data_IF_711092728888
#
_entry.id   IF_711092728888
#
_cell.length_a   1.000
_cell.length_b   1.000
_cell.length_c   1.000
_cell.angle_alpha   90.00
_cell.angle_beta   90.00
_cell.angle_gamma   90.00
#
_symmetry.space_group_name_H-M   'P 1'
#
loop_
_entity.id
_entity.type
_entity.pdbx_description
1 polymer ?
#
# COMPACT_ATOMS: atom_id res chain seq x y z
N UNK A 1 14.51 -7.98 -9.14
CA UNK A 1 13.43 -7.64 -9.27
C UNK A 1 13.28 -6.86 -8.39
N UNK A 2 12.83 -5.62 -8.67
CA UNK A 2 12.27 -4.74 -7.44
C UNK A 2 10.35 -4.08 -8.45
N UNK A 3 9.28 -4.52 -7.46
CA UNK A 3 8.18 -3.86 -8.28
C UNK A 3 7.49 -3.46 -6.85
N UNK A 4 6.12 -2.52 -7.58
CA UNK A 4 5.64 -2.39 -6.57
C UNK A 4 4.21 -1.83 -7.17
N UNK A 5 3.30 -0.93 -6.78
CA UNK A 5 2.24 -0.33 -7.55
C UNK A 5 3.38 1.33 -7.57
N UNK A 6 2.48 2.12 -8.76
CA UNK A 6 2.95 3.53 -8.65
C UNK A 6 3.20 4.40 -7.64
N UNK A 7 3.71 5.56 -7.66
CA UNK A 7 4.51 6.40 -6.69
C UNK A 7 4.91 5.61 -5.36
N UNK A 8 4.85 4.68 -5.01
CA UNK A 8 4.96 4.12 -4.07
C UNK A 8 7.16 3.89 -3.42
N UNK A 9 7.78 4.73 -4.17
CA UNK A 9 8.96 5.60 -4.10
C UNK A 9 9.77 4.27 -4.71
N UNK A 10 9.82 3.28 -5.42
CA UNK A 10 10.78 2.33 -6.41
C UNK A 10 12.39 3.13 -6.74
N UNK A 11 12.12 3.67 -7.62
CA UNK A 11 12.58 5.05 -8.41
C UNK A 11 14.10 5.73 -7.46
N UNK A 12 13.04 6.21 -6.22
CA UNK A 12 13.67 7.31 -5.33
C UNK A 12 14.85 6.05 -4.61
N UNK A 13 14.48 4.94 -4.13
CA UNK A 13 14.83 3.99 -3.23
C UNK A 13 16.33 3.88 -3.93
N UNK A 14 15.79 2.98 -5.29
CA UNK A 14 16.88 2.82 -6.12
C UNK A 14 18.28 4.03 -6.36
N UNK A 15 17.61 4.85 -6.33
CA UNK A 15 18.79 6.04 -6.52
C UNK A 15 19.47 6.24 -5.27
N UNK A 16 18.47 5.94 -4.34
CA UNK A 16 19.46 6.59 -3.01
C UNK A 16 20.47 4.83 -2.82
N UNK A 17 19.68 3.91 -2.89
CA UNK A 17 20.96 2.61 -3.23
C UNK A 17 22.12 2.61 -3.76
N UNK A 18 21.90 3.18 -5.33
CA UNK A 18 23.31 3.66 -5.95
C UNK A 18 23.84 4.91 -5.72
N UNK A 19 23.87 5.58 -4.42
CA UNK A 19 24.42 7.12 -4.81
C UNK A 19 25.89 6.67 -3.91
N UNK A 20 26.59 5.83 -3.74
CA UNK A 20 27.69 5.47 -2.88
C UNK A 20 28.47 4.09 -4.00
N UNK A 21 27.59 4.09 -5.08
CA UNK A 21 27.81 2.54 -5.78
C UNK A 21 28.31 3.14 -7.12
N UNK A 22 29.57 2.67 -8.18
CA UNK A 22 29.63 2.19 -9.24
C UNK A 22 28.49 1.68 -9.94
N UNK A 23 27.45 2.29 -10.35
CA UNK A 23 26.33 2.25 -11.43
C UNK A 23 25.98 3.02 -12.77
N UNK A 24 25.18 2.12 -13.40
CA UNK A 24 24.58 2.87 -14.42
C UNK A 24 22.77 2.43 -14.24
N UNK A 25 22.42 3.79 -14.49
CA UNK A 25 21.17 3.71 -14.04
C UNK A 25 20.01 4.13 -15.64
N UNK A 26 19.15 2.78 -16.39
CA UNK A 26 18.76 3.31 -17.01
C UNK A 26 17.13 3.22 -16.88
N UNK A 27 16.29 4.23 -17.01
CA UNK A 27 14.50 4.34 -17.21
C UNK A 27 14.25 4.36 -18.61
N UNK A 28 13.97 2.91 -18.05
CA UNK A 28 13.14 3.32 -19.80
C UNK A 28 11.77 3.79 -20.18
N UNK A 29 11.31 3.81 -21.40
CA UNK A 29 10.27 4.73 -21.80
C UNK A 29 9.40 4.49 -23.02
N UNK A 30 8.16 4.81 -22.98
CA UNK A 30 7.38 4.13 -23.99
C UNK A 30 8.01 4.50 -25.63
N UNK A 31 8.76 4.29 -26.33
CA UNK A 31 9.27 4.44 -27.50
C UNK A 31 9.56 3.06 -28.32
N UNK A 32 10.14 3.32 -29.82
CA UNK A 32 10.10 2.15 -30.42
C UNK A 32 11.84 1.64 -29.49
N UNK A 33 11.86 0.15 -30.10
CA UNK A 33 13.34 -0.72 -29.60
C UNK A 33 14.19 0.18 -30.02
N UNK A 34 14.59 0.38 -31.38
CA UNK A 34 15.90 0.72 -31.56
C UNK A 34 16.29 2.17 -30.92
N UNK A 35 15.48 3.29 -30.78
CA UNK A 35 15.70 4.22 -29.89
C UNK A 35 16.13 3.96 -28.18
N UNK A 36 15.03 2.94 -27.59
CA UNK A 36 15.64 2.31 -26.35
C UNK A 36 16.56 1.87 -26.21
N UNK A 37 17.57 1.12 -27.41
CA UNK A 37 18.75 0.56 -27.44
C UNK A 37 20.10 1.69 -27.97
N UNK A 38 19.50 2.41 -28.68
CA UNK A 38 20.38 3.76 -28.38
C UNK A 38 20.63 4.56 -27.17
N UNK A 39 19.38 5.17 -26.87
CA UNK A 39 19.54 5.70 -25.43
C UNK A 39 20.42 4.63 -24.28
N UNK A 40 19.58 3.46 -24.33
CA UNK A 40 20.95 2.76 -23.29
C UNK A 40 22.34 2.57 -23.53
N UNK A 41 22.68 2.14 -24.88
CA UNK A 41 24.26 2.20 -25.09
C UNK A 41 24.61 3.56 -24.82
N UNK A 42 23.61 5.02 -24.85
CA UNK A 42 24.76 6.11 -24.95
C UNK A 42 25.22 6.19 -23.37
N UNK A 43 24.26 5.62 -22.48
CA UNK A 43 24.37 5.29 -20.71
C UNK A 43 25.65 4.37 -20.53
N UNK A 44 25.43 3.56 -21.75
CA UNK A 44 26.61 2.08 -20.99
C UNK A 44 28.15 3.22 -21.75
N UNK A 45 28.04 3.63 -22.77
CA UNK A 45 29.46 4.15 -23.43
C UNK A 45 29.85 5.78 -22.73
N UNK A 46 28.84 6.91 -21.87
CA UNK A 46 29.22 7.18 -21.09
C UNK A 46 30.35 6.76 -19.69
N UNK A 47 30.28 5.02 -19.35
CA UNK A 47 30.76 4.30 -18.32
C UNK A 47 32.09 4.26 -18.89
N UNK A 48 31.87 3.23 -20.26
CA UNK A 48 32.93 3.08 -21.25
C UNK A 48 33.43 3.64 -22.18
N UNK A 49 34.82 4.69 -22.02
CA UNK A 49 34.97 5.71 -22.44
C UNK A 49 35.74 4.63 -23.74
N UNK A 50 36.65 3.53 -23.71
CA UNK A 50 37.47 2.90 -24.19
C UNK A 50 36.34 2.46 -25.73
N UNK A 51 35.41 1.83 -25.20
CA UNK A 51 33.97 1.44 -26.37
C UNK A 51 33.88 2.47 -26.78
N UNK A 52 33.32 4.02 -26.57
CA UNK A 52 33.44 5.18 -27.01
C UNK A 52 34.33 5.78 -28.20
N UNK A 53 35.39 5.11 -28.35
CA UNK A 53 36.37 6.25 -29.32
C UNK A 53 35.97 5.00 -30.81
N UNK A 54 35.49 3.76 -30.40
CA UNK A 54 35.17 2.84 -31.53
C UNK A 54 33.21 3.20 -31.99
N UNK A 55 32.44 3.31 -31.48
CA UNK A 55 31.08 2.84 -31.68
C UNK A 55 30.07 3.93 -30.82
N UNK A 56 29.28 4.48 -31.17
CA UNK A 56 28.33 5.39 -30.73
C UNK A 56 27.18 5.18 -30.27
N UNK A 57 26.80 3.53 -31.18
CA UNK A 57 25.55 2.66 -30.11
C UNK A 57 26.22 1.43 -30.39
N UNK A 58 26.13 0.20 -29.85
CA UNK A 58 25.77 -1.04 -29.43
C UNK A 58 24.30 -2.12 -31.16
N UNK A 59 25.30 -2.77 -31.63
CA UNK A 59 24.08 -2.89 -32.77
C UNK A 59 23.02 -3.52 -32.13
N UNK A 60 22.75 -4.33 -31.19
CA UNK A 60 22.08 -5.12 -30.37
C UNK A 60 21.42 -5.08 -28.94
N UNK A 61 20.94 -5.58 -28.61
CA UNK A 61 20.55 -5.98 -26.62
C UNK A 61 21.70 -6.96 -26.38
N UNK A 62 22.42 -7.65 -27.09
CA UNK A 62 23.31 -9.02 -26.45
C UNK A 62 24.20 -7.77 -26.43
N UNK A 63 24.88 -7.23 -27.29
CA UNK A 63 26.09 -6.69 -27.46
C UNK A 63 26.29 -5.76 -25.99
N UNK A 64 25.04 -5.00 -26.45
CA UNK A 64 25.00 -3.85 -25.54
C UNK A 64 24.86 -4.42 -23.72
N UNK A 65 24.43 -5.39 -23.12
CA UNK A 65 24.46 -6.44 -22.17
C UNK A 65 25.80 -6.68 -21.55
N UNK A 66 26.30 -7.46 -22.46
CA UNK A 66 27.55 -8.05 -22.50
C UNK A 66 28.86 -6.55 -22.60
N UNK A 67 28.39 -6.31 -22.76
CA UNK A 67 29.69 -4.90 -22.49
C UNK A 67 29.91 -4.48 -21.32
N UNK A 68 28.67 -4.73 -20.04
CA UNK A 68 28.63 -4.40 -18.76
C UNK A 68 29.26 -5.04 -18.00
N UNK A 69 29.48 -6.53 -18.79
CA UNK A 69 30.42 -7.44 -18.04
C UNK A 69 32.18 -7.15 -17.90
N UNK A 70 32.57 -6.73 -19.00
CA UNK A 70 33.35 -5.77 -19.18
C UNK A 70 34.00 -4.76 -17.95
N UNK A 71 32.63 -3.95 -17.98
CA UNK A 71 33.07 -2.81 -17.00
C UNK A 71 32.87 -3.67 -15.02
N UNK A 72 32.83 -4.27 -15.23
CA UNK A 72 32.30 -5.25 -14.02
C UNK A 72 33.77 -6.07 -13.81
N UNK A 73 34.44 -6.28 -14.54
CA UNK A 73 36.10 -7.08 -14.27
C UNK A 73 36.44 -6.58 -12.72
N UNK A 74 36.81 -5.14 -12.90
CA UNK A 74 38.03 -5.01 -11.74
C UNK A 74 36.72 -4.66 -10.29
N UNK A 75 35.75 -4.37 -10.27
CA UNK A 75 34.49 -3.52 -9.65
C UNK A 75 33.69 -3.94 -9.75
N UNK A 76 32.58 -4.29 -8.41
CA UNK A 76 31.54 -4.68 -8.84
C UNK A 76 30.32 -3.28 -9.79
N UNK A 77 29.59 -3.81 -10.68
CA UNK A 77 28.69 -2.63 -11.02
C UNK A 77 27.43 -3.08 -10.76
N UNK A 78 26.26 -2.10 -10.24
CA UNK A 78 24.88 -2.03 -10.17
C UNK A 78 24.98 -1.28 -11.30
N UNK A 79 23.39 -2.42 -12.10
CA UNK A 79 22.94 -2.14 -13.39
C UNK A 79 21.55 -1.78 -13.07
N UNK A 80 20.56 -0.63 -13.05
CA UNK A 80 19.56 -0.33 -12.87
C UNK A 80 18.69 -0.24 -14.08
N UNK A 81 17.77 -1.02 -14.31
CA UNK A 81 16.79 -0.82 -15.49
C UNK A 81 15.59 -0.54 -15.01
N UNK A 82 14.91 0.76 -14.95
CA UNK A 82 13.85 0.88 -14.39
C UNK A 82 12.54 1.40 -15.40
N UNK A 83 11.51 1.35 -15.14
CA UNK A 83 10.43 0.77 -15.86
C UNK A 83 10.03 0.01 -17.35
N UNK A 84 11.45 -1.23 -16.60
CA UNK A 84 11.54 -2.54 -17.48
C UNK A 84 10.41 -3.05 -18.38
N UNK A 85 8.87 -3.51 -18.08
CA UNK A 85 8.13 -3.10 -18.75
C UNK A 85 8.19 -2.75 -19.98
N UNK A 86 8.45 -1.58 -20.05
CA UNK A 86 8.26 -0.91 -21.23
C UNK A 86 9.54 -1.19 -22.14
N UNK A 87 10.55 -1.79 -21.72
CA UNK A 87 11.54 -2.53 -22.27
C UNK A 87 10.91 -3.60 -23.11
N UNK A 88 10.58 -3.81 -22.38
CA UNK A 88 9.33 -5.86 -23.31
C UNK A 88 8.87 -5.31 -23.73
N UNK A 89 7.79 -4.26 -23.82
CA UNK A 89 6.59 -3.88 -24.81
C UNK A 89 7.19 -4.04 -25.93
N UNK A 90 8.63 -2.97 -26.11
CA UNK A 90 9.41 -2.78 -26.89
C UNK A 90 10.27 -3.88 -27.86
N UNK A 91 10.73 -4.69 -27.25
CA UNK A 91 10.90 -5.78 -27.76
C UNK A 91 10.67 -7.67 -27.01
N UNK A 92 9.86 -8.16 -27.15
CA UNK A 92 9.37 -9.20 -26.77
C UNK A 92 10.73 -10.32 -26.29
N UNK A 93 11.68 -10.45 -27.33
CA UNK A 93 13.03 -10.68 -27.01
C UNK A 93 13.56 -10.62 -25.85
N UNK A 94 13.81 -9.18 -25.38
CA UNK A 94 14.59 -9.24 -24.03
C UNK A 94 14.78 -9.85 -23.00
N UNK A 95 13.64 -10.60 -22.90
CA UNK A 95 13.64 -11.92 -21.37
C UNK A 95 14.55 -12.96 -22.01
N UNK A 96 14.42 -13.79 -23.44
CA UNK A 96 15.02 -14.26 -23.64
C UNK A 96 16.67 -14.28 -23.55
N UNK A 97 16.92 -12.98 -24.26
CA UNK A 97 18.27 -12.25 -24.01
C UNK A 97 18.72 -12.30 -22.96
N UNK A 98 17.82 -12.07 -21.99
CA UNK A 98 18.73 -11.60 -20.78
C UNK A 98 18.70 -13.05 -19.68
N UNK A 99 17.76 -13.94 -19.97
CA UNK A 99 18.26 -15.60 -20.09
C UNK A 99 19.00 -15.83 -20.46
N UNK A 100 19.56 -15.93 -21.70
CA UNK A 100 20.64 -16.60 -22.41
C UNK A 100 22.05 -15.71 -21.31
N UNK A 101 22.14 -14.64 -21.69
CA UNK A 101 22.96 -13.76 -20.95
C UNK A 101 23.31 -14.47 -19.67
N UNK A 102 22.50 -14.17 -18.33
CA UNK A 102 21.95 -14.73 -17.22
C UNK A 102 22.91 -16.11 -16.87
N UNK A 103 22.94 -17.45 -17.83
CA UNK A 103 23.03 -18.56 -17.78
C UNK A 103 24.46 -18.61 -18.33
N UNK A 104 24.77 -17.90 -19.22
CA UNK A 104 26.33 -17.96 -19.76
C UNK A 104 27.06 -17.27 -19.04
N UNK A 105 26.86 -15.65 -18.71
CA UNK A 105 28.05 -14.85 -18.40
C UNK A 105 27.57 -14.10 -17.31
N UNK A 106 26.14 -13.27 -17.09
CA UNK A 106 25.97 -12.86 -16.23
C UNK A 106 26.46 -13.24 -14.35
N UNK A 107 25.73 -14.09 -14.57
CA UNK A 107 25.41 -15.39 -13.19
C UNK A 107 26.74 -15.15 -12.38
N UNK A 108 27.83 -15.42 -13.07
CA UNK A 108 29.11 -15.57 -12.43
C UNK A 108 29.67 -14.18 -12.50
N UNK A 109 29.49 -13.11 -12.89
CA UNK A 109 30.08 -11.50 -13.43
C UNK A 109 29.87 -10.85 -11.99
N UNK A 110 30.74 -9.63 -11.72
CA UNK A 110 30.51 -8.66 -10.27
C UNK A 110 29.38 -7.82 -11.16
N UNK A 111 28.40 -8.44 -11.55
CA UNK A 111 27.10 -7.23 -12.46
C UNK A 111 26.16 -7.82 -11.00
N UNK A 112 25.23 -6.63 -10.70
CA UNK A 112 24.50 -6.77 -9.44
C UNK A 112 23.11 -6.04 -10.92
N UNK A 113 22.49 -6.82 -11.22
CA UNK A 113 21.14 -6.28 -12.13
C UNK A 113 19.99 -6.53 -11.42
N UNK A 114 19.48 -4.82 -11.54
CA UNK A 114 17.94 -4.57 -10.81
C UNK A 114 17.34 -4.26 -12.14
N UNK A 115 16.30 -5.19 -12.41
CA UNK A 115 14.93 -4.72 -13.19
C UNK A 115 13.94 -4.40 -12.25
N UNK A 116 13.29 -3.17 -12.19
CA UNK A 116 12.32 -2.03 -11.84
C UNK A 116 11.20 -2.06 -12.53
N UNK A 117 9.74 -2.31 -12.13
CA UNK A 117 8.90 -1.92 -12.67
C UNK A 117 7.37 -1.50 -11.95
N UNK A 118 6.31 -0.85 -12.35
CA UNK A 118 5.88 -0.36 -11.64
C UNK A 118 4.06 -1.21 -12.01
N UNK A 119 4.27 -1.54 -13.89
CA UNK A 119 2.88 -2.65 -13.86
C UNK A 119 2.97 -3.61 -12.93
N UNK A 120 2.83 -3.61 -12.02
CA UNK A 120 2.16 -5.32 -11.08
C UNK A 120 1.57 -6.11 -11.99
N UNK A 121 0.71 -5.94 -12.28
CA UNK A 121 0.01 -7.33 -13.17
C UNK A 121 0.80 -7.62 -14.53
N UNK A 122 1.79 -6.91 -15.03
CA UNK A 122 2.38 -7.29 -16.02
C UNK A 122 3.96 -8.11 -15.48
N UNK A 123 4.24 -7.77 -14.67
CA UNK A 123 5.17 -8.09 -13.82
C UNK A 123 4.81 -9.48 -12.78
N UNK A 124 4.13 -10.16 -12.48
CA UNK A 124 3.38 -11.09 -11.91
C UNK A 124 3.22 -12.06 -12.73
N UNK A 125 2.19 -11.82 -13.90
CA UNK A 125 1.58 -12.51 -14.74
C UNK A 125 2.53 -12.72 -16.14
N UNK A 126 3.20 -12.05 -16.40
CA UNK A 126 4.50 -12.34 -17.35
C UNK A 126 5.64 -11.93 -17.17
N UNK A 127 6.52 -11.47 -16.49
CA UNK A 127 7.83 -11.78 -16.09
C UNK A 127 8.12 -12.20 -15.12
N UNK A 128 7.19 -13.00 -14.22
CA UNK A 128 7.32 -13.66 -13.04
C UNK A 128 6.89 -15.14 -13.07
N UNK A 129 6.13 -15.41 -14.84
CA UNK A 129 5.31 -16.31 -14.56
C UNK A 129 5.92 -17.40 -15.18
N UNK A 130 5.95 -18.87 -14.85
CA UNK A 130 6.63 -20.19 -15.04
C UNK A 130 6.81 -20.51 -16.53
N UNK A 131 5.89 -19.51 -17.61
CA UNK A 131 6.17 -19.84 -18.94
C UNK A 131 7.22 -18.89 -19.29
N UNK A 132 7.73 -17.66 -18.65
CA UNK A 132 8.86 -16.50 -18.87
C UNK A 132 10.44 -17.00 -18.79
N UNK A 133 10.95 -16.54 -19.94
CA UNK A 133 12.17 -16.94 -19.56
C UNK A 133 12.77 -16.78 -18.49
N UNK A 134 12.31 -15.63 -17.80
CA UNK A 134 13.53 -15.15 -16.78
C UNK A 134 13.14 -15.78 -15.20
N UNK A 135 11.88 -16.58 -15.24
CA UNK A 135 11.50 -17.30 -14.16
C UNK A 135 12.38 -18.20 -13.54
N UNK A 136 12.72 -18.32 -12.07
CA UNK A 136 13.57 -18.91 -11.51
C UNK A 136 14.65 -18.34 -11.14
N UNK A 137 15.24 -17.32 -12.20
CA UNK A 137 16.61 -16.73 -12.31
C UNK A 137 16.90 -15.62 -11.38
N UNK A 138 15.62 -15.04 -11.35
CA UNK A 138 15.82 -13.83 -10.33
C UNK A 138 16.74 -13.99 -8.94
N UNK A 139 17.42 -13.72 -8.37
CA UNK A 139 18.09 -13.80 -6.85
C UNK A 139 17.23 -13.25 -5.98
N UNK A 140 16.60 -12.41 -5.90
CA UNK A 140 16.10 -11.55 -5.53
C UNK A 140 14.71 -11.16 -5.71
N UNK A 141 13.83 -11.26 -5.35
CA UNK A 141 12.25 -10.87 -5.49
C UNK A 141 11.85 -9.68 -4.45
N UNK A 142 11.72 -8.23 -4.64
CA UNK A 142 11.07 -7.35 -4.02
C UNK A 142 10.09 -6.71 -4.25
N UNK A 143 8.84 -6.93 -3.69
CA UNK A 143 7.14 -6.64 -3.93
C UNK A 143 7.18 -5.01 -2.92
N UNK A 144 7.36 -4.05 -3.16
CA UNK A 144 7.73 -2.60 -2.74
C UNK A 144 6.17 -2.68 -2.05
N UNK A 145 6.06 -2.01 -0.55
CA UNK A 145 4.38 -1.92 -0.07
C UNK A 145 4.37 -0.51 0.02
N UNK A 146 3.58 0.40 0.44
CA UNK A 146 3.15 1.32 0.98
C UNK A 146 3.79 1.30 2.08
N UNK A 147 4.53 2.04 3.33
CA UNK A 147 5.13 2.61 4.44
C UNK A 147 3.85 2.10 5.03
N UNK A 148 4.46 1.43 6.00
CA UNK A 148 3.39 1.36 7.75
C UNK A 148 3.05 2.64 8.23
N UNK A 149 1.92 3.01 9.31
CA UNK A 149 2.09 4.48 10.03
C UNK A 149 3.51 4.80 10.60
N UNK A 150 4.32 3.90 11.33
CA UNK A 150 5.62 3.97 11.80
C UNK A 150 6.51 4.64 11.05
N UNK A 151 6.78 4.41 9.71
CA UNK A 151 6.85 4.91 8.69
C UNK A 151 6.55 6.29 8.08
N UNK A 152 5.29 6.17 7.94
CA UNK A 152 4.87 6.99 7.29
C UNK A 152 4.64 8.41 8.26
N UNK A 153 4.42 8.65 9.80
CA UNK A 153 4.84 9.37 10.47
C UNK A 153 6.11 10.53 10.62
N UNK A 154 6.92 9.68 10.18
CA UNK A 154 8.11 10.59 9.65
C UNK A 154 8.44 11.58 9.10
N UNK A 155 7.27 11.64 8.00
CA UNK A 155 7.70 12.88 7.42
C UNK A 155 6.63 14.06 8.05
N UNK A 156 5.82 13.76 9.52
CA UNK A 156 5.38 15.11 10.04
C UNK A 156 5.98 14.80 11.68
N UNK A 157 7.07 15.27 11.98
CA UNK A 157 7.76 14.89 12.72
C UNK A 157 7.01 16.41 13.99
N UNK A 158 6.24 17.14 13.43
CA UNK A 158 6.02 18.10 14.61
C UNK A 158 4.10 17.99 14.46
N UNK A 159 3.76 17.16 13.71
CA UNK A 159 2.21 16.93 14.14
C UNK A 159 2.22 16.03 15.41
N UNK A 160 1.16 16.77 16.27
CA UNK A 160 0.33 15.73 17.19
C UNK A 160 0.14 14.38 16.79
N UNK A 161 -0.02 13.17 17.82
CA UNK A 161 0.17 11.72 17.80
C UNK A 161 -1.47 11.49 16.26
N UNK A 162 -2.60 12.92 17.23
CA UNK A 162 -4.00 12.44 16.23
C UNK A 162 -3.50 12.92 15.25
N UNK A 163 -2.98 14.24 14.99
CA UNK A 163 -2.93 14.89 13.69
C UNK A 163 -2.08 13.75 12.91
N UNK A 164 -0.63 12.74 13.20
CA UNK A 164 -0.08 11.89 12.51
C UNK A 164 -1.36 10.74 12.00
N UNK A 165 -2.23 10.02 12.65
CA UNK A 165 -2.92 8.98 12.55
C UNK A 165 -3.74 9.83 11.66
N UNK A 166 -4.33 10.53 11.69
CA UNK A 166 -5.22 11.53 11.02
C UNK A 166 -4.48 12.10 9.83
N UNK A 167 -3.80 12.23 9.49
CA UNK A 167 -2.70 12.71 8.09
C UNK A 167 -2.43 11.37 7.88
N UNK A 168 -2.53 10.30 8.13
CA UNK A 168 -1.82 8.47 7.73
C UNK A 168 -2.78 8.08 7.22
N UNK A 169 -4.67 8.53 7.76
CA UNK A 169 -5.99 8.38 7.27
C UNK A 169 -6.15 8.55 6.36
N UNK A 170 -6.09 9.96 5.78
CA UNK A 170 -6.25 10.65 4.51
C UNK A 170 -5.09 10.13 3.35
N UNK A 171 -3.65 9.95 3.91
CA UNK A 171 -3.01 10.12 2.98
C UNK A 171 -2.17 8.80 2.11
N UNK A 172 -2.19 7.82 3.31
CA UNK A 172 -1.73 6.31 3.70
C UNK A 172 -0.43 6.32 3.65
N UNK A 173 0.18 5.06 3.32
CA UNK A 173 1.45 4.96 3.32
C UNK A 173 2.55 5.36 1.54
N UNK A 174 1.89 6.10 1.07
CA UNK A 174 2.66 6.58 -0.01
C UNK A 174 3.06 7.68 0.03
N UNK A 175 4.48 7.61 -0.32
CA UNK A 175 5.59 9.07 -0.23
C UNK A 175 5.21 9.53 -1.16
N UNK A 176 4.73 9.69 -2.11
CA UNK A 176 4.64 10.91 -3.22
C UNK A 176 3.10 11.35 -2.22
N UNK A 177 2.00 10.62 -2.11
CA UNK A 177 0.85 11.56 -1.26
C UNK A 177 1.36 12.50 0.29
N UNK A 178 2.21 11.71 0.89
CA UNK A 178 3.26 12.31 1.98
C UNK A 178 3.34 13.63 2.01
N UNK A 179 4.36 13.63 0.54
CA UNK A 179 5.30 14.75 0.54
C UNK A 179 4.35 16.42 -0.35
N UNK A 180 2.92 15.71 -0.23
CA UNK A 180 2.23 16.90 -0.23
C UNK A 180 1.64 17.49 0.81
N UNK A 181 1.69 17.30 1.63
CA UNK A 181 1.54 17.84 3.01
C UNK A 181 2.79 18.45 3.84
N UNK A 182 2.42 19.34 4.83
CA UNK A 182 3.36 20.06 5.35
C UNK A 182 3.19 19.87 6.89
N UNK A 183 3.91 19.52 8.07
CA UNK A 183 3.31 20.09 9.60
C UNK A 183 3.72 21.47 10.04
N UNK A 184 4.42 21.98 9.28
CA UNK A 184 4.26 23.73 9.40
C UNK A 184 3.05 24.58 9.01
N UNK A 185 1.81 23.59 8.35
CA UNK A 185 0.42 23.66 8.28
C UNK A 185 -0.48 23.13 8.92
N UNK A 186 -1.97 23.60 9.51
CA UNK A 186 -2.84 22.75 10.61
C UNK A 186 -2.97 21.59 8.76
N UNK A 187 -3.48 20.14 9.41
CA UNK A 187 -4.42 19.57 8.97
C UNK A 187 -5.05 20.06 7.80
N UNK A 188 -6.10 20.77 8.09
CA UNK A 188 -7.22 21.41 7.52
C UNK A 188 -6.79 22.12 6.13
N UNK A 189 -5.78 22.76 6.65
CA UNK A 189 -5.54 23.89 5.83
C UNK A 189 -4.33 22.75 4.62
N UNK A 190 -3.64 21.89 5.00
CA UNK A 190 -2.97 20.51 3.81
C UNK A 190 -4.09 19.94 3.58
N UNK A 191 -5.57 19.81 4.52
CA UNK A 191 -6.65 19.15 3.09
C UNK A 191 -6.98 20.18 2.04
N UNK A 192 -7.57 21.66 2.16
CA UNK A 192 -7.64 22.43 1.33
C UNK A 192 -6.81 22.28 0.68
N UNK A 193 -5.70 22.91 0.95
CA UNK A 193 -4.60 23.51 -0.30
C UNK A 193 -4.00 22.15 -1.08
N UNK A 194 -3.94 20.76 -0.76
CA UNK A 194 -3.36 19.76 -1.19
C UNK A 194 -4.05 18.73 -2.39
N UNK A 195 -5.44 18.29 -1.40
CA UNK A 195 -6.48 17.80 -2.03
C UNK A 195 -7.76 18.64 -2.65
N UNK A 196 -8.72 19.23 -2.05
CA UNK A 196 -9.77 20.09 -2.32
C UNK A 196 -9.43 21.15 -3.63
N UNK A 197 -7.98 21.74 -3.28
CA UNK A 197 -7.78 22.81 -4.32
C UNK A 197 -7.55 22.63 -5.63
N UNK A 198 -8.58 22.58 -6.69
CA UNK A 198 -8.59 22.92 -7.83
C UNK A 198 -6.90 23.05 -8.53
N UNK A 199 -6.62 21.92 -9.51
CA UNK A 199 -5.22 22.20 -10.20
C UNK A 199 -4.47 21.62 -8.72
N UNK A 200 -4.50 21.35 -7.64
CA UNK A 200 -3.06 20.55 -6.60
C UNK A 200 -3.05 19.49 -6.87
N UNK A 201 -1.84 18.56 -6.91
CA UNK A 201 -1.01 17.37 -7.31
C UNK A 201 -2.13 16.42 -7.09
N UNK A 202 -3.02 16.10 -5.59
CA UNK A 202 -3.32 15.47 -5.20
C UNK A 202 -5.18 15.44 -5.80
N UNK A 203 -5.81 16.44 -6.32
CA UNK A 203 -6.99 16.60 -6.57
C UNK A 203 -7.42 15.88 -7.77
N UNK A 204 -6.35 15.53 -9.07
CA UNK A 204 -6.62 14.82 -9.88
C UNK A 204 -6.19 13.21 -10.08
N UNK A 205 -5.53 13.20 -9.40
CA UNK A 205 -4.17 12.34 -8.99
C UNK A 205 -4.58 10.65 -9.14
N UNK A 206 -6.19 10.38 -8.33
CA UNK A 206 -7.35 9.23 -8.54
C UNK A 206 -7.55 8.54 -9.77
N UNK A 207 -8.18 9.89 -10.52
CA UNK A 207 -8.43 10.46 -12.06
C UNK A 207 -7.99 9.28 -13.20
N UNK A 208 -6.37 10.69 -12.54
CA UNK A 208 -5.05 9.93 -13.47
C UNK A 208 -4.66 8.46 -13.18
N UNK A 209 -4.41 8.04 -12.29
CA UNK A 209 -4.54 6.22 -12.04
C UNK A 209 -5.75 5.64 -12.15
N UNK A 210 -6.35 5.93 -12.37
CA UNK A 210 -7.58 5.15 -12.79
C UNK A 210 -7.76 4.88 -14.45
N UNK A 211 -7.84 6.15 -15.01
CA UNK A 211 -7.29 6.49 -16.48
C UNK A 211 -6.38 5.32 -16.99
N UNK A 212 -5.47 5.41 -16.60
CA UNK A 212 -3.93 4.69 -16.64
C UNK A 212 -4.06 3.02 -16.88
N UNK A 213 -5.14 2.72 -15.72
CA UNK A 213 -5.21 1.08 -15.66
C UNK A 213 -6.42 0.58 -16.26
N UNK A 214 -7.43 1.12 -16.16
CA UNK A 214 -8.75 1.09 -16.71
C UNK A 214 -9.39 1.54 -17.58
N UNK A 215 -9.76 1.25 -19.19
CA UNK A 215 -10.64 1.80 -19.69
C UNK A 215 -12.12 2.63 -19.45
N UNK A 216 -12.97 1.81 -18.85
CA UNK A 216 -14.32 2.46 -18.57
C UNK A 216 -14.35 2.70 -17.21
N UNK A 217 -13.77 3.85 -16.22
CA UNK A 217 -13.53 4.55 -15.48
C UNK A 217 -15.02 4.67 -14.44
N UNK A 218 -15.83 4.82 -15.17
CA UNK A 218 -16.96 5.54 -14.79
C UNK A 218 -17.89 4.67 -13.83
N UNK A 219 -18.05 3.34 -14.24
CA UNK A 219 -18.68 1.79 -13.78
C UNK A 219 -17.70 1.57 -12.68
N UNK A 220 -16.29 1.85 -12.52
CA UNK A 220 -14.98 1.13 -11.96
C UNK A 220 -15.30 2.17 -10.24
N UNK A 221 -15.83 3.84 -10.83
CA UNK A 221 -15.77 4.76 -10.41
C UNK A 221 -16.73 4.48 -9.35
N UNK A 222 -17.99 4.05 -10.04
CA UNK A 222 -19.58 3.99 -9.34
C UNK A 222 -18.94 2.52 -8.12
N UNK A 223 -18.40 1.82 -8.58
CA UNK A 223 -17.88 0.97 -7.85
C UNK A 223 -17.30 0.91 -6.32
N UNK A 224 -16.01 1.63 -6.61
CA UNK A 224 -14.96 2.41 -5.34
C UNK A 224 -15.80 2.90 -4.39
N UNK A 225 -16.99 4.34 -4.83
CA UNK A 225 -17.64 4.78 -4.38
C UNK A 225 -18.37 4.21 -3.35
N UNK A 226 -18.90 3.04 -3.72
CA UNK A 226 -19.99 2.43 -2.78
C UNK A 226 -19.46 1.73 -1.92
N UNK A 227 -18.10 1.45 -2.15
CA UNK A 227 -17.31 1.08 -1.25
C UNK A 227 -16.70 1.63 -0.50
N UNK A 228 -15.99 2.94 -0.93
CA UNK A 228 -15.81 4.12 0.16
C UNK A 228 -16.56 4.76 1.23
N UNK A 229 -17.62 4.27 0.96
CA UNK A 229 -19.01 5.12 1.82
C UNK A 229 -19.54 4.02 2.50
N UNK A 230 -18.72 2.60 2.47
CA UNK A 230 -18.95 1.91 3.72
C UNK A 230 -20.39 0.73 3.11
N UNK A 231 -20.38 0.58 1.70
CA UNK A 231 -21.07 -0.63 1.34
C UNK A 231 -20.22 -1.82 1.00
N UNK A 232 -19.73 -2.13 2.29
CA UNK A 232 -18.79 -4.04 1.85
C UNK A 232 -19.27 -4.61 1.24
N UNK A 233 -20.34 -5.29 1.51
CA UNK A 233 -20.92 -6.35 0.85
C UNK A 233 -20.96 -7.07 -0.07
N UNK A 234 -21.06 -7.38 -0.99
CA UNK A 234 -21.40 -7.64 -2.48
C UNK A 234 -23.31 -7.45 -3.22
N UNK A 235 -23.73 -7.25 -1.78
CA UNK A 235 -25.22 -7.46 -2.10
C UNK A 235 -25.32 -5.77 -1.97
N UNK A 236 -24.86 -4.97 -0.91
CA UNK A 236 -24.52 -3.66 -0.87
C UNK A 236 -24.51 -3.12 -1.55
N UNK A 237 -23.27 -3.25 -2.70
CA UNK A 237 -22.39 -2.32 -3.66
C UNK A 237 -23.80 -2.68 -5.04
N UNK A 238 -24.11 -3.89 -5.03
CA UNK A 238 -25.34 -3.77 -5.94
C UNK A 238 -26.31 -3.27 -5.96
N UNK A 239 -26.92 -3.38 -4.64
CA UNK A 239 -28.12 -2.45 -4.15
C UNK A 239 -27.91 -0.88 -4.73
N UNK A 240 -26.31 -0.11 -4.49
CA UNK A 240 -25.75 0.91 -4.09
C UNK A 240 -25.43 1.46 -5.85
N UNK A 241 -24.89 0.62 -6.53
CA UNK A 241 -24.69 0.94 -7.54
C UNK A 241 -25.63 0.42 -9.04
N UNK A 242 -26.31 -0.22 -8.43
CA UNK A 242 -27.68 -1.06 -9.76
C UNK A 242 -26.86 -1.59 -10.79
N UNK A 243 -25.46 -1.83 -10.34
CA UNK A 243 -25.14 -3.05 -11.54
C UNK A 243 -25.42 -4.33 -11.97
N UNK A 244 -25.71 -4.72 -12.88
CA UNK A 244 -25.68 -5.99 -12.75
C UNK A 244 -24.90 -7.17 -12.38
N UNK A 245 -25.37 -8.08 -11.41
CA UNK A 245 -24.45 -8.68 -10.33
C UNK A 245 -23.21 -9.55 -11.18
N UNK A 246 -23.56 -9.97 -12.43
CA UNK A 246 -22.64 -11.21 -13.13
C UNK A 246 -21.23 -9.88 -13.89
N UNK A 247 -21.88 -8.82 -14.13
CA UNK A 247 -20.70 -7.52 -14.68
C UNK A 247 -20.16 -7.12 -13.41
N UNK A 248 -20.63 -6.89 -12.41
CA UNK A 248 -20.09 -6.49 -10.99
C UNK A 248 -18.93 -7.42 -10.70
N UNK A 249 -19.17 -8.45 -10.59
CA UNK A 249 -18.31 -9.43 -9.88
C UNK A 249 -17.17 -9.65 -11.12
N UNK A 250 -16.70 -9.18 -12.61
CA UNK A 250 -15.99 -8.58 -13.32
C UNK A 250 -15.33 -7.75 -12.67
N UNK A 251 -16.02 -6.57 -12.73
CA UNK A 251 -15.25 -4.83 -11.96
C UNK A 251 -14.66 -5.19 -10.82
N UNK A 252 -15.21 -6.00 -9.91
CA UNK A 252 -15.02 -6.34 -8.52
C UNK A 252 -12.90 -7.09 -8.81
N UNK A 253 -13.28 -8.08 -9.27
CA UNK A 253 -12.13 -9.02 -9.39
C UNK A 253 -11.41 -7.87 -10.14
N UNK A 254 -11.24 -7.22 -11.27
CA UNK A 254 -9.82 -6.52 -11.81
C UNK A 254 -9.71 -5.48 -10.81
N UNK A 255 -10.52 -4.91 -10.27
CA UNK A 255 -9.89 -3.88 -8.36
C UNK A 255 -9.28 -4.85 -7.69
N UNK A 256 -9.53 -6.03 -7.60
CA UNK A 256 -8.74 -6.29 -6.58
C UNK A 256 -7.28 -7.21 -7.11
N UNK A 257 -7.86 -7.58 -8.44
CA UNK A 257 -6.01 -7.39 -9.34
C UNK A 257 -5.18 -6.42 -9.25
N UNK A 258 -5.76 -5.41 -9.43
CA UNK A 258 -5.07 -3.78 -9.65
C UNK A 258 -4.44 -3.70 -8.25
N UNK A 259 -5.42 -4.05 -7.43
CA UNK A 259 -4.72 -3.89 -5.81
C UNK A 259 -5.64 -2.66 -5.20
N UNK A 260 -6.53 -2.05 -6.09
CA UNK A 260 -7.24 -0.92 -5.77
C UNK A 260 -8.62 -1.67 -4.35
N UNK A 261 -9.19 -2.44 -4.34
CA UNK A 261 -9.72 -3.07 -3.29
C UNK A 261 -8.89 -4.16 -2.87
N UNK A 262 -9.22 -4.69 -1.83
CA UNK A 262 -9.24 -5.80 -1.25
C UNK A 262 -10.09 -6.56 -0.30
N UNK A 263 -10.39 -8.23 -0.42
CA UNK A 263 -11.28 -8.24 0.30
C UNK A 263 -10.84 -8.97 1.77
N UNK A 264 -11.71 -8.22 3.00
CA UNK A 264 -11.35 -8.46 4.19
C UNK A 264 -12.19 -9.82 4.85
N UNK A 265 -11.09 -10.72 5.64
CA UNK A 265 -12.01 -12.01 6.28
C UNK A 265 -12.07 -11.77 7.68
N UNK A 266 -12.83 -12.20 7.95
CA UNK A 266 -12.46 -12.62 9.88
C UNK A 266 -11.27 -13.58 9.64
N UNK A 267 -10.65 -13.06 11.17
CA UNK A 267 -9.34 -13.71 11.25
C UNK A 267 -9.84 -15.25 11.77
N UNK A 268 -10.49 -15.65 11.62
CA UNK A 268 -10.77 -17.35 11.77
C UNK A 268 -10.97 -17.58 10.79
N UNK A 269 -11.49 -17.08 9.77
CA UNK A 269 -11.89 -17.77 8.67
C UNK A 269 -11.10 -18.56 7.72
N UNK A 270 -11.68 -19.93 7.51
CA UNK A 270 -10.38 -20.87 6.87
C UNK A 270 -10.43 -20.67 5.30
N UNK A 271 -9.51 -21.54 4.75
CA UNK A 271 -9.33 -21.17 3.33
C UNK A 271 -10.71 -21.44 2.42
N UNK A 272 -11.12 -22.23 2.92
CA UNK A 272 -12.38 -22.56 2.13
C UNK A 272 -13.73 -21.11 2.22
N UNK A 273 -13.87 -20.69 3.14
CA UNK A 273 -14.53 -19.02 3.43
C UNK A 273 -13.86 -18.03 2.52
N UNK A 274 -12.49 -18.49 2.48
CA UNK A 274 -11.78 -17.14 2.03
C UNK A 274 -11.64 -17.59 0.51
N UNK A 275 -11.79 -18.64 -0.07
CA UNK A 275 -12.43 -18.95 -1.54
C UNK A 275 -13.34 -18.93 -2.17
N UNK A 276 -14.75 -18.43 -1.31
CA UNK A 276 -16.04 -17.94 -1.40
C UNK A 276 -16.30 -16.67 -1.68
N UNK A 277 -16.30 -16.42 -2.96
CA UNK A 277 -16.76 -14.93 -3.36
C UNK A 277 -17.93 -13.93 -3.31
N UNK A 278 -18.65 -14.80 -2.24
CA UNK A 278 -20.06 -14.35 -1.60
C UNK A 278 -19.77 -13.79 -0.17
N UNK A 279 -18.09 -14.25 0.42
CA UNK A 279 -17.96 -13.98 1.98
C UNK A 279 -16.74 -12.93 1.71
N UNK A 280 -16.55 -12.34 3.00
CA UNK A 280 -15.55 -11.45 3.17
C UNK A 280 -16.46 -10.16 2.76
N UNK A 281 -15.34 -9.21 3.22
CA UNK A 281 -16.37 -7.43 2.85
C UNK A 281 -15.14 -7.05 2.29
N UNK A 282 -15.71 -6.26 1.05
CA UNK A 282 -14.59 -5.35 0.23
C UNK A 282 -14.72 -4.21 0.77
N UNK A 283 -12.97 -3.65 0.54
CA UNK A 283 -12.26 -2.71 1.47
C UNK A 283 -11.69 -1.85 0.42
N UNK A 284 -11.23 -0.50 0.45
CA UNK A 284 -10.52 0.52 -0.77
C UNK A 284 -8.57 0.10 0.12
N UNK A 285 -8.34 -0.21 -0.53
CA UNK A 285 -6.72 -0.64 -0.12
C UNK A 285 -5.87 0.53 0.28
N UNK A 286 -6.35 1.33 -0.70
CA UNK A 286 -5.12 2.91 -0.29
C UNK A 286 -6.27 3.87 0.38
N UNK A 287 -5.42 4.75 1.49
CA UNK A 287 -6.17 5.52 2.16
C UNK A 287 -7.17 6.59 1.57
N UNK A 288 -5.77 7.37 0.93
CA UNK A 288 -6.14 8.41 -0.17
C UNK A 288 -6.82 8.14 -1.15
N UNK A 289 -6.97 7.04 -1.84
CA UNK A 289 -8.59 6.31 -2.79
C UNK A 289 -9.60 6.28 -1.95
N UNK A 290 -9.61 5.73 -0.67
CA UNK A 290 -10.95 6.26 0.23
C UNK A 290 -11.33 7.18 0.74
N UNK A 291 -9.93 8.47 0.99
CA UNK A 291 -10.58 9.67 1.33
C UNK A 291 -11.51 10.46 -0.07
N UNK A 292 -10.58 10.16 -1.01
CA UNK A 292 -10.87 10.75 -2.63
C UNK A 292 -12.70 10.43 -2.73
N UNK A 293 -12.62 9.04 -2.54
CA UNK A 293 -13.68 8.67 -3.29
C UNK A 293 -15.35 9.41 -2.16
N UNK A 294 -14.59 9.17 -0.54
CA UNK A 294 -15.47 9.31 0.38
C UNK A 294 -15.96 10.83 0.30
N UNK A 295 -14.78 12.23 -0.09
CA UNK A 295 -15.05 13.96 0.35
C UNK A 295 -14.79 14.66 -1.11
N UNK A 296 -14.17 13.80 -2.23
CA UNK A 296 -13.33 14.95 -3.46
C UNK A 296 -14.38 14.46 -4.58
N UNK A 297 -14.53 12.96 -4.79
CA UNK A 297 -15.43 12.48 -6.17
C UNK A 297 -16.84 12.82 -5.77
N UNK A 298 -17.73 12.83 -5.12
CA UNK A 298 -19.03 13.28 -4.69
C UNK A 298 -18.79 14.92 -4.71
N UNK A 299 -18.46 15.34 -4.15
CA UNK A 299 -18.51 17.46 -4.21
C UNK A 299 -17.45 17.52 -5.41
N UNK A 300 -16.93 16.95 -6.55
CA UNK A 300 -16.36 17.90 -7.56
C UNK A 300 -16.79 19.19 -8.31
N UNK A 301 -18.50 18.88 -8.18
CA UNK A 301 -19.33 20.05 -9.01
C UNK A 301 -18.71 21.73 -7.91
N UNK A 302 -19.08 21.58 -7.17
CA UNK A 302 -18.53 22.57 -5.81
C UNK A 302 -16.81 22.70 -6.10
N UNK A 303 -16.61 21.67 -5.48
CA UNK A 303 -15.00 21.84 -5.66
C UNK A 303 -14.15 22.58 -7.12
N UNK A 304 -14.63 22.65 -8.53
CA UNK A 304 -14.53 22.99 -9.71
C UNK A 304 -15.05 24.39 -9.87
N UNK A 305 -16.63 24.59 -8.75
CA UNK A 305 -16.54 26.25 -8.77
C UNK A 305 -15.78 27.39 -7.69
N UNK A 306 -14.63 26.02 -7.12
CA UNK A 306 -13.99 27.07 -6.25
C UNK A 306 -14.14 26.94 -4.86
N UNK A 307 -15.37 26.32 -4.07
CA UNK A 307 -15.36 25.88 -2.81
C UNK A 307 -14.98 24.95 -1.73
N UNK A 308 -13.72 24.88 -2.24
CA UNK A 308 -12.69 24.28 -1.21
C UNK A 308 -12.90 24.15 -0.03
N UNK A 309 -13.00 25.82 0.92
CA UNK A 309 -13.29 25.87 1.74
C UNK A 309 -14.60 25.21 2.61
N UNK A 310 -15.46 25.61 1.76
CA UNK A 310 -16.78 25.03 2.12
C UNK A 310 -17.06 23.37 2.07
N UNK A 311 -16.76 23.09 1.47
CA UNK A 311 -16.39 21.02 1.38
C UNK A 311 -15.29 20.59 2.12
N UNK A 312 -14.30 21.45 2.79
CA UNK A 312 -13.88 21.10 4.20
C UNK A 312 -14.49 21.45 5.45
N UNK A 313 -15.05 22.82 5.39
CA UNK A 313 -15.82 22.81 6.48
C UNK A 313 -17.13 22.26 7.24
N UNK A 314 -18.10 21.79 6.02
CA UNK A 314 -19.01 21.41 6.20
C UNK A 314 -19.20 19.94 5.78
N UNK A 315 -18.43 19.21 5.00
CA UNK A 315 -18.71 17.76 4.92
C UNK A 315 -17.11 17.29 4.94
N UNK A 316 -15.95 17.55 4.66
CA UNK A 316 -15.27 16.64 5.24
C UNK A 316 -14.90 16.79 6.77
N UNK A 317 -14.73 17.45 7.74
CA UNK A 317 -14.49 17.95 8.68
C UNK A 317 -15.31 17.76 9.70
N UNK A 318 -16.36 17.23 9.72
CA UNK A 318 -17.65 16.68 10.93
C UNK A 318 -17.25 15.31 10.35
N UNK A 319 -17.13 14.80 9.43
CA UNK A 319 -16.64 13.20 9.31
C UNK A 319 -15.45 12.66 9.21
N UNK A 320 -14.67 13.75 9.71
CA UNK A 320 -13.10 13.50 9.52
C UNK A 320 -12.80 12.24 10.88
N UNK A 321 -13.06 12.31 11.92
CA UNK A 321 -13.09 11.50 13.17
C UNK A 321 -13.81 10.42 12.71
N UNK A 322 -14.83 10.31 12.43
CA UNK A 322 -15.15 8.87 11.68
C UNK A 322 -14.40 8.47 10.81
N UNK A 323 -13.95 9.08 9.81
CA UNK A 323 -13.41 8.53 8.77
C UNK A 323 -11.64 8.10 9.30
N UNK A 324 -11.21 8.41 10.35
CA UNK A 324 -10.06 8.01 10.86
C UNK A 324 -10.55 6.90 11.39
N UNK A 325 -11.55 6.75 12.48
CA UNK A 325 -11.49 5.77 13.47
C UNK A 325 -11.28 4.27 12.74
N UNK A 326 -11.81 4.22 11.18
CA UNK A 326 -11.30 2.71 10.68
C UNK A 326 -10.01 2.63 10.22
N UNK A 327 -9.26 3.77 10.28
CA UNK A 327 -7.75 3.46 9.88
C UNK A 327 -6.66 3.18 11.06
N UNK A 328 -7.61 3.82 12.66
CA UNK A 328 -6.98 3.83 13.72
C UNK A 328 -7.00 2.85 14.09
N UNK A 329 -7.91 1.12 13.71
CA UNK A 329 -7.87 0.08 14.04
C UNK A 329 -6.70 -0.91 13.34
N UNK A 330 -5.94 -0.33 12.45
CA UNK A 330 -5.04 -0.88 11.18
C UNK A 330 -3.84 -0.04 11.83
N UNK A 331 -3.79 0.69 12.66
CA UNK A 331 -3.17 1.76 13.52
C UNK A 331 -2.49 0.67 14.36
N UNK A 332 -3.59 0.29 15.27
CA UNK A 332 -3.62 -0.42 16.08
C UNK A 332 -3.17 -2.19 16.47
N UNK A 333 -3.49 -2.41 15.31
CA UNK A 333 -3.45 -3.48 14.42
C UNK A 333 -1.23 -3.79 14.24
N UNK A 334 -1.02 -2.43 13.62
CA UNK A 334 0.70 -2.37 13.79
C UNK A 334 1.33 -2.07 14.84
N UNK A 335 0.69 -1.64 15.52
CA UNK A 335 1.38 -1.79 16.82
C UNK A 335 1.08 -2.81 17.70
N UNK A 336 0.37 -3.95 17.67
CA UNK A 336 0.32 -5.24 18.34
C UNK A 336 1.42 -5.86 17.41
N UNK A 337 1.11 -5.76 16.26
CA UNK A 337 2.58 -6.26 15.33
C UNK A 337 3.94 -6.00 15.49
N UNK A 338 3.96 -5.04 15.80
CA UNK A 338 5.52 -4.03 16.49
C UNK A 338 5.70 -4.76 17.77
N UNK A 339 4.87 -4.84 19.06
CA UNK A 339 5.11 -5.49 20.17
C UNK A 339 5.20 -6.85 19.95
N UNK A 340 4.81 -7.78 19.34
CA UNK A 340 4.74 -9.00 18.81
C UNK A 340 5.87 -9.32 18.33
N UNK A 341 6.60 -8.79 17.56
CA UNK A 341 8.16 -9.00 16.88
C UNK A 341 8.97 -8.41 17.84
N UNK A 342 8.95 -7.72 19.12
CA UNK A 342 9.71 -7.13 20.52
C UNK A 342 9.40 -8.82 21.58
N UNK A 343 8.66 -9.16 21.36
CA UNK A 343 7.87 -10.54 22.53
C UNK A 343 7.53 -9.58 23.39
N UNK A 344 7.25 -7.98 23.25
CA UNK A 344 6.20 -8.12 24.57
C UNK A 344 5.23 -7.99 24.66
N UNK A 345 4.31 -8.89 24.12
CA UNK A 345 2.97 -9.31 24.19
C UNK A 345 3.14 -10.50 25.44
N UNK A 346 1.54 -10.86 25.85
CA UNK A 346 1.94 -12.47 27.12
C UNK A 346 2.10 -13.52 25.71
N UNK A 347 1.65 -13.47 24.63
CA UNK A 347 2.41 -14.92 23.73
C UNK A 347 2.48 -14.16 22.50
N UNK A 348 2.62 -15.04 21.34
CA UNK A 348 3.29 -14.78 20.07
C UNK A 348 1.91 -14.59 19.39
N UNK A 349 1.79 -14.33 18.66
CA UNK A 349 0.63 -15.17 17.44
C UNK A 349 1.23 -14.80 15.75
N UNK A 350 0.38 -15.49 15.31
CA UNK A 350 0.16 -15.86 14.07
C UNK A 350 -0.33 -15.20 13.34
N UNK A 351 -1.59 -15.20 13.61
CA UNK A 351 -2.78 -14.48 12.86
C UNK A 351 -3.30 -13.09 13.38
N UNK A 352 -3.73 -11.54 13.05
CA UNK A 352 -4.17 -10.80 13.19
C UNK A 352 -5.07 -10.21 12.55
N UNK A 353 -5.96 -9.71 13.17
CA UNK A 353 -6.65 -9.19 11.99
C UNK A 353 -8.84 -8.96 12.97
N UNK A 354 -9.68 -8.30 12.31
CA UNK A 354 -10.47 -8.08 12.53
C UNK A 354 -11.35 -9.44 12.95
N UNK A 355 -12.28 -10.20 13.85
CA UNK A 355 -13.41 -10.73 13.78
C UNK A 355 -14.98 -10.22 13.71
N UNK A 356 -15.29 -11.35 13.56
CA UNK A 356 -17.16 -10.69 13.46
C UNK A 356 -17.99 -12.36 13.39
N UNK A 357 -18.95 -12.26 13.83
CA UNK A 357 -20.26 -13.14 13.75
C UNK A 357 -21.04 -12.72 13.30
N UNK A 358 -22.36 -13.34 13.22
CA UNK A 358 -23.46 -12.38 12.84
C UNK A 358 -24.37 -11.41 13.94
N UNK A 359 -23.90 -12.01 15.33
CA UNK A 359 -24.42 -10.72 16.32
C UNK A 359 -23.16 -9.81 17.06
N UNK A 360 -21.68 -10.35 16.92
CA UNK A 360 -20.74 -9.61 17.87
C UNK A 360 -19.43 -9.16 16.65
N UNK A 361 -18.72 -7.99 16.76
CA UNK A 361 -18.23 -8.04 16.28
C UNK A 361 -16.65 -7.08 17.22
N UNK A 362 -15.62 -7.75 16.87
CA UNK A 362 -14.33 -7.49 17.73
C UNK A 362 -12.87 -6.88 16.47
N UNK A 363 -13.02 -6.07 16.85
CA UNK A 363 -12.07 -4.77 16.36
C UNK A 363 -10.36 -5.56 15.80
N UNK A 364 -10.07 -6.09 16.91
CA UNK A 364 -8.43 -7.13 16.67
C UNK A 364 -8.90 -8.14 17.69
N UNK A 365 -8.61 -9.08 17.03
CA UNK A 365 -8.62 -10.22 17.23
C UNK A 365 -7.14 -10.72 16.96
N UNK A 366 -6.24 -11.70 18.04
CA UNK A 366 -4.90 -12.14 17.32
C UNK A 366 -4.87 -13.62 17.87
N UNK A 367 -4.37 -14.71 17.50
CA UNK A 367 -4.74 -15.79 17.38
C UNK A 367 -2.69 -16.49 17.59
N UNK A 368 -2.48 -17.32 18.62
CA UNK A 368 -1.59 -17.77 18.67
C UNK A 368 -1.60 -19.33 17.29
N UNK A 369 -0.24 -20.15 16.75
CA UNK A 369 -0.30 -21.00 16.01
C UNK A 369 -1.58 -22.17 16.26
N UNK A 370 -1.42 -22.50 18.06
CA UNK A 370 -2.86 -23.83 18.32
C UNK A 370 -3.78 -23.26 18.27
N UNK A 371 -4.24 -21.87 18.26
CA UNK A 371 -5.64 -21.47 18.79
C UNK A 371 -5.64 -21.34 20.02
N UNK A 372 -5.24 -21.81 21.12
CA UNK A 372 -4.92 -21.78 22.07
C UNK A 372 -5.55 -20.63 23.22
N UNK A 373 -4.81 -19.41 22.92
CA UNK A 373 -4.39 -18.08 23.65
C UNK A 373 -5.03 -16.98 22.09
N UNK A 374 -5.66 -16.29 22.71
CA UNK A 374 -6.35 -15.37 21.94
C UNK A 374 -6.65 -13.71 22.57
N UNK A 375 -5.35 -13.03 21.92
CA UNK A 375 -5.58 -11.49 22.67
C UNK A 375 -7.11 -10.51 21.42
N UNK A 376 -7.80 -10.45 22.36
CA UNK A 376 -8.76 -9.18 21.87
C UNK A 376 -8.47 -7.78 22.09
N UNK A 377 -8.72 -6.99 21.38
CA UNK A 377 -8.72 -5.57 21.17
C UNK A 377 -9.67 -5.08 20.76
N UNK A 378 -10.36 -3.80 21.28
CA UNK A 378 -11.31 -2.79 21.36
C UNK A 378 -10.56 -1.06 20.44
N UNK A 379 -11.26 -0.63 19.71
CA UNK A 379 -10.35 0.59 19.60
C UNK A 379 -11.02 1.63 19.40
N UNK A 380 -11.80 2.90 20.46
CA UNK A 380 -12.32 4.01 20.37
C UNK A 380 -11.74 5.35 20.33
N UNK A 381 -12.03 5.91 18.66
CA UNK A 381 -11.22 6.92 18.34
C UNK A 381 -12.81 8.07 18.51
N UNK A 382 -12.50 8.38 19.78
CA UNK A 382 -13.64 9.59 19.79
C UNK A 382 -12.70 10.77 21.11
N UNK A 383 -13.94 11.68 20.69
CA UNK A 383 -13.07 13.14 21.74
C UNK A 383 -13.31 12.60 23.50
N UNK A 384 -14.18 11.50 23.44
CA UNK A 384 -14.91 11.14 25.03
C UNK A 384 -13.75 10.16 25.43
N UNK A 385 -13.53 10.72 26.53
CA UNK A 385 -12.51 9.46 27.56
C UNK A 385 -13.51 8.10 27.78
N UNK A 386 -13.17 6.99 27.72
CA UNK A 386 -13.62 5.78 27.58
C UNK A 386 -14.24 5.28 29.14
N UNK A 387 -15.16 4.67 29.52
CA UNK A 387 -15.98 4.74 30.84
C UNK A 387 -15.49 3.21 30.92
N UNK A 388 -16.11 3.02 32.39
CA UNK A 388 -16.60 1.68 32.60
C UNK A 388 -17.70 1.19 32.15
N UNK A 389 -18.51 1.57 31.84
CA UNK A 389 -19.87 0.38 30.74
C UNK A 389 -19.23 0.36 29.41
N UNK A 390 -18.38 1.13 28.68
CA UNK A 390 -17.08 0.78 27.56
C UNK A 390 -16.59 -0.64 27.27
N UNK A 391 -16.02 -0.87 28.92
CA UNK A 391 -14.99 -1.78 28.94
C UNK A 391 -16.21 -3.29 29.17
N UNK A 392 -17.14 -3.20 30.40
CA UNK A 392 -18.24 -4.07 30.23
C UNK A 392 -18.68 -4.68 28.97
N UNK A 393 -18.86 -3.43 28.14
CA UNK A 393 -19.74 -4.06 26.76
C UNK A 393 -18.59 -4.76 26.23
N UNK A 394 -17.51 -4.52 26.14
CA UNK A 394 -16.75 -5.30 25.50
C UNK A 394 -15.95 -6.44 26.31
N UNK A 395 -15.95 -6.80 27.36
CA UNK A 395 -16.00 -7.83 28.01
C UNK A 395 -17.24 -8.62 27.69
N UNK A 396 -18.53 -8.71 27.42
CA UNK A 396 -19.64 -8.50 27.25
C UNK A 396 -20.01 -9.58 25.96
N UNK A 397 -18.55 -9.16 25.39
CA UNK A 397 -18.62 -10.06 23.83
C UNK A 397 -18.24 -11.45 23.72
N UNK A 398 -19.70 -12.33 22.76
CA UNK A 398 -19.09 -13.51 23.32
C UNK A 398 -17.87 -13.84 21.89
N UNK A 399 -16.80 -14.44 22.83
CA UNK A 399 -15.61 -15.19 21.85
C UNK A 399 -15.75 -16.43 22.58
N UNK A 400 -15.18 -17.75 21.85
CA UNK A 400 -14.64 -18.71 22.32
C UNK A 400 -13.98 -18.85 24.10
N UNK A 401 -15.25 -19.74 24.51
CA UNK A 401 -15.15 -19.75 26.08
C UNK A 401 -13.64 -20.65 26.30
N UNK A 402 -13.27 -21.17 25.74
CA UNK A 402 -12.17 -22.47 25.56
C UNK A 402 -11.34 -22.25 25.82
N UNK A 403 -10.67 -20.58 25.70
CA UNK A 403 -9.43 -20.17 25.81
C UNK A 403 -9.03 -19.39 26.74
N UNK A 404 -7.50 -19.21 26.87
CA UNK A 404 -6.87 -18.40 27.26
C UNK A 404 -7.58 -17.00 26.96
N UNK A 405 -8.09 -15.93 27.17
CA UNK A 405 -8.10 -14.66 26.58
C UNK A 405 -7.33 -13.50 27.03
N UNK A 406 -6.84 -12.68 26.48
CA UNK A 406 -5.96 -10.70 26.74
C UNK A 406 -6.92 -10.09 26.10
N UNK A 407 -7.28 -8.45 27.01
CA UNK A 407 -7.70 -7.89 26.44
C UNK A 407 -6.86 -6.27 26.42
N UNK A 408 -7.23 -6.25 25.43
CA UNK A 408 -6.35 -4.75 25.04
C UNK A 408 -7.73 -3.76 24.56
N UNK A 409 -7.29 -2.56 25.33
CA UNK A 409 -8.10 -1.22 25.03
C UNK A 409 -7.69 -0.01 24.44
N UNK A 410 -7.93 0.15 23.40
CA UNK A 410 -7.28 1.24 22.88
C UNK A 410 -8.22 2.91 22.45
N UNK A 411 -7.58 4.02 22.90
CA UNK A 411 -8.54 5.37 23.05
C UNK A 411 -7.61 6.08 22.82
N UNK A 412 -8.66 7.03 22.19
CA UNK A 412 -7.68 8.53 21.36
C UNK A 412 -7.76 9.47 22.88
N UNK A 413 -8.53 9.60 23.15
CA UNK A 413 -9.02 10.29 24.64
C UNK A 413 -8.46 9.80 25.99
N UNK A 414 -8.42 8.47 26.39
CA UNK A 414 -7.77 8.04 27.42
C UNK A 414 -9.19 7.43 27.76
N UNK A 415 -8.66 7.90 29.29
CA UNK A 415 -9.71 6.88 29.92
C UNK A 415 -10.16 7.29 31.11
N UNK A 416 -11.44 7.41 32.29
CA UNK A 416 -11.35 7.97 33.11
C UNK A 416 -11.11 6.64 34.47
N UNK A 417 -10.65 7.92 35.16
CA UNK A 417 -10.22 7.21 36.74
C UNK A 417 -10.42 5.95 36.92
N UNK A 418 -12.04 5.76 36.73
CA UNK A 418 -12.96 4.64 37.56
C UNK A 418 -12.31 3.78 36.23
N UNK A 419 -12.42 4.27 34.89
CA UNK A 419 -12.43 2.88 33.72
C UNK A 419 -10.54 2.51 34.31
N UNK A 420 -9.71 3.20 34.85
CA UNK A 420 -8.27 2.51 34.80
C UNK A 420 -8.60 1.54 35.59
N UNK A 421 -9.52 1.92 37.02
CA UNK A 421 -9.08 1.06 38.24
C UNK A 421 -9.76 -0.48 38.02
N UNK A 422 -11.25 -0.15 36.91
CA UNK A 422 -11.91 -1.15 36.55
C UNK A 422 -10.63 -2.45 35.82
N UNK A 423 -10.50 -1.53 34.45
CA UNK A 423 -9.09 -2.07 33.62
C UNK A 423 -8.43 -2.87 34.83
N UNK A 424 -7.43 -2.75 35.74
CA UNK A 424 -6.61 -3.41 36.42
C UNK A 424 -7.29 -4.81 36.84
N UNK A 425 -8.24 -4.42 38.05
CA UNK A 425 -9.09 -5.37 38.25
C UNK A 425 -9.95 -6.60 37.37
N UNK A 426 -10.00 -6.37 35.96
CA UNK A 426 -10.08 -7.12 35.06
C UNK A 426 -9.15 -7.86 34.22
N UNK A 427 -7.83 -6.90 34.38
CA UNK A 427 -7.10 -7.69 33.52
C UNK A 427 -6.96 -7.25 32.00
N UNK A 428 -7.35 -5.86 32.23
CA UNK A 428 -7.24 -5.20 30.86
C UNK A 428 -6.25 -4.04 30.78
N UNK A 429 -5.34 -4.31 29.75
CA UNK A 429 -4.23 -3.66 29.12
C UNK A 429 -5.04 -2.35 28.15
N UNK A 430 -4.64 -1.26 29.14
CA UNK A 430 -5.08 0.45 28.42
C UNK A 430 -4.11 0.81 27.30
N UNK A 431 -4.21 1.24 26.09
CA UNK A 431 -3.22 1.98 25.67
C UNK A 431 -4.20 3.12 25.22
N UNK A 432 -3.11 4.35 25.31
CA UNK A 432 -3.54 5.74 24.70
C UNK A 432 -2.61 5.81 23.36
N UNK A 433 -3.04 6.96 22.68
CA UNK A 433 -2.01 7.66 22.04
C UNK A 433 -0.66 7.78 21.91
N UNK A 434 -0.48 8.29 22.98
CA UNK A 434 1.32 8.43 23.25
C UNK A 434 2.06 6.89 23.47
N UNK A 435 0.90 6.24 23.67
CA UNK A 435 1.80 4.68 23.69
C UNK A 435 2.23 4.11 22.43
N UNK A 436 1.37 4.39 21.50
CA UNK A 436 1.89 4.10 19.84
C UNK A 436 2.73 4.35 19.05
N UNK A 437 3.98 4.94 20.00
CA UNK A 437 5.10 5.57 19.46
C UNK A 437 6.52 4.01 19.05
#
# INVERSE_FOLDING_TARGET
MLYGRRRVGKTELLRQFCQDKEHIFYTCTEIIDEKQLEAFSQRLLEKNKQAAKYITRFSDWEQALLSITELAKEKKIVVVIDEFPYMVKGNNAIPSILQKLWDEVLKQSNVMLILCGSAMSFIEKEVLAEKNPLYGRATGILKMQAMDFYSAQQFFPNYSMEDKITAYAILGGIPHYLKQFSDKYSLGENIVRSILSRGSVLYSEVEFLMRQELRETSVYNAVIEAVALGNTQLNDIYQKTQIDKSKLSVYLKNLLELGILCREFSVDANIKEQANIQRGLYKVTDNFFGFWYAFVFPNLSELESGDAGGIYQYVVKPELERFTSYVFEDVCQQYLRKQNRKHDLPFYFTKIGRWWNKTDEIDIMAVDYRQTQILLGECKYKHRSVEVKDLKHFLGKKVAQDKRLYYYFFSKAGYTEQAVAYAAEHGIKLVCLDDLI
#
